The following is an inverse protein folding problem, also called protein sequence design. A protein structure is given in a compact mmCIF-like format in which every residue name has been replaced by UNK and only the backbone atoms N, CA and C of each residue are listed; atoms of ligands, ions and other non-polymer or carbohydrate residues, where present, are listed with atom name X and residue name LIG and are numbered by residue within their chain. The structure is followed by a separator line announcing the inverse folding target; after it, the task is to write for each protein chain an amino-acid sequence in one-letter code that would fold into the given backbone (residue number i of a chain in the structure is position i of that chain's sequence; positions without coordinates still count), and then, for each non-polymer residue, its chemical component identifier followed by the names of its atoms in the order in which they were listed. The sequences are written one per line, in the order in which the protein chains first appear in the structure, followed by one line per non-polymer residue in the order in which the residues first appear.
data_IF_907789393983
#
_entry.id   IF_907789393983
#
_cell.length_a   1.000
_cell.length_b   1.000
_cell.length_c   1.000
_cell.angle_alpha   90.00
_cell.angle_beta   90.00
_cell.angle_gamma   90.00
#
_symmetry.space_group_name_H-M   'P 1'
#
loop_
_entity.id
_entity.type
_entity.pdbx_description
1 polymer ?
#
# COMPACT_ATOMS: atom_id res chain seq x y z
N UNK A 1 -14.40 -13.04 -11.02
CA UNK A 1 -14.67 -11.04 -10.91
C UNK A 1 -13.14 -11.21 -10.66
N UNK A 2 -12.35 -9.87 -11.05
CA UNK A 2 -10.58 -9.69 -10.97
C UNK A 2 -10.78 -8.60 -9.40
N UNK A 3 -10.15 -9.11 -8.45
CA UNK A 3 -9.92 -7.89 -7.20
C UNK A 3 -8.69 -7.30 -7.75
N UNK A 4 -7.79 -5.69 -7.89
CA UNK A 4 -9.06 -4.84 -7.30
C UNK A 4 -10.22 -4.45 -8.73
N UNK A 5 -11.56 -4.06 -8.83
CA UNK A 5 -12.48 -3.70 -9.20
C UNK A 5 -12.31 -2.04 -9.91
N UNK A 6 -12.94 -1.73 -10.83
CA UNK A 6 -12.95 -0.49 -10.75
C UNK A 6 -13.83 -0.21 -10.45
N UNK A 7 -13.93 1.51 -9.44
CA UNK A 7 -14.59 1.81 -8.67
C UNK A 7 -14.59 3.67 -9.32
N UNK A 8 -15.02 3.90 -10.24
CA UNK A 8 -14.87 5.11 -11.30
C UNK A 8 -16.29 5.10 -11.76
N UNK A 9 -17.16 6.51 -12.12
CA UNK A 9 -18.73 6.50 -12.78
C UNK A 9 -17.68 7.31 -14.04
N UNK A 10 -19.02 7.07 -15.15
CA UNK A 10 -18.53 7.14 -16.34
C UNK A 10 -18.18 8.46 -16.88
N UNK A 11 -17.98 9.71 -15.69
CA UNK A 11 -17.40 10.87 -15.69
C UNK A 11 -16.18 10.98 -15.17
N UNK A 12 -15.87 9.83 -14.47
CA UNK A 12 -14.92 9.70 -14.10
C UNK A 12 -14.51 10.14 -12.67
N UNK A 13 -15.47 10.43 -11.96
CA UNK A 13 -15.88 10.71 -10.36
C UNK A 13 -15.65 9.76 -9.81
N UNK A 14 -15.45 9.54 -8.55
CA UNK A 14 -15.31 8.36 -7.53
C UNK A 14 -15.08 9.30 -6.14
N UNK A 15 -16.11 8.50 -5.02
CA UNK A 15 -15.95 8.67 -3.89
C UNK A 15 -14.70 7.82 -3.04
N UNK A 16 -13.92 9.25 -2.32
CA UNK A 16 -12.48 9.22 -1.66
C UNK A 16 -12.78 8.57 -0.27
N UNK A 17 -12.08 8.22 0.42
CA UNK A 17 -11.68 7.41 1.71
C UNK A 17 -12.49 9.17 2.74
N UNK A 18 -11.92 10.20 2.64
CA UNK A 18 -12.87 10.97 3.11
C UNK A 18 -14.28 11.43 3.25
N UNK A 19 -14.73 10.77 2.11
CA UNK A 19 -16.35 10.62 1.98
C UNK A 19 -16.47 11.90 0.79
N UNK A 20 -15.53 12.52 0.50
CA UNK A 20 -16.01 13.42 -0.75
C UNK A 20 -15.61 12.85 -2.11
N UNK A 21 -16.54 13.40 -2.96
CA UNK A 21 -16.52 13.22 -4.37
C UNK A 21 -15.16 13.73 -5.52
N UNK A 22 -14.59 13.01 -5.48
CA UNK A 22 -13.13 13.15 -6.24
C UNK A 22 -13.45 12.84 -7.66
N UNK A 23 -12.24 13.50 -8.80
CA UNK A 23 -11.85 13.49 -10.06
C UNK A 23 -10.87 12.92 -10.37
N UNK A 24 -11.12 11.48 -10.81
CA UNK A 24 -9.88 10.68 -11.36
C UNK A 24 -9.42 11.00 -12.62
N UNK A 25 -8.45 12.17 -12.38
CA UNK A 25 -7.12 12.58 -13.59
C UNK A 25 -6.14 11.85 -14.27
N UNK A 26 -5.93 11.46 -15.34
CA UNK A 26 -5.38 10.47 -15.57
C UNK A 26 -4.91 9.17 -14.92
N UNK A 27 -6.14 8.42 -14.97
CA UNK A 27 -6.29 7.29 -14.04
C UNK A 27 -7.28 6.62 -14.22
N UNK A 28 -7.68 5.33 -13.96
CA UNK A 28 -9.51 4.95 -13.26
C UNK A 28 -8.82 4.85 -12.20
N UNK A 29 -9.70 4.96 -11.41
CA UNK A 29 -9.35 4.43 -9.81
C UNK A 29 -10.32 3.27 -8.91
N UNK A 30 -9.67 2.42 -8.71
CA UNK A 30 -10.09 1.32 -7.76
C UNK A 30 -10.19 1.41 -7.02
N UNK A 31 -10.99 -0.12 -6.32
CA UNK A 31 -11.38 -0.34 -4.72
C UNK A 31 -11.15 -1.93 -4.67
N UNK A 32 -11.83 -2.50 -3.70
CA UNK A 32 -11.82 -3.86 -3.26
C UNK A 32 -9.96 -4.31 -3.27
N UNK A 33 -9.55 -3.81 -2.31
CA UNK A 33 -8.10 -4.06 -2.29
C UNK A 33 -7.98 -4.94 -1.31
N UNK A 34 -7.41 -6.31 -1.80
CA UNK A 34 -7.21 -7.74 -0.56
C UNK A 34 -5.61 -7.53 -0.47
N UNK A 35 -5.31 -7.07 -0.25
CA UNK A 35 -3.66 -6.50 -0.74
C UNK A 35 -2.65 -7.98 -0.43
N UNK A 36 -3.14 -8.20 1.46
CA UNK A 36 -2.39 -10.03 1.53
C UNK A 36 -2.89 -10.86 0.42
N UNK A 37 -3.44 -11.10 -0.05
CA UNK A 37 -3.81 -12.14 -0.96
C UNK A 37 -3.03 -11.28 -2.24
N UNK A 38 -3.08 -10.27 -3.18
CA UNK A 38 -2.80 -9.93 -4.73
C UNK A 38 -1.74 -9.20 -4.39
N UNK A 39 -0.68 -8.84 -3.54
CA UNK A 39 0.55 -8.79 -3.42
C UNK A 39 1.48 -10.04 -4.09
N UNK A 40 1.33 -11.20 -3.86
CA UNK A 40 2.18 -12.08 -4.23
C UNK A 40 2.29 -12.58 -5.81
N UNK A 41 1.07 -12.56 -6.58
CA UNK A 41 1.11 -12.60 -7.84
C UNK A 41 0.25 -12.00 -8.43
N UNK A 42 -0.77 -11.28 -8.02
CA UNK A 42 -1.63 -10.62 -9.51
C UNK A 42 -0.80 -9.23 -9.90
N UNK A 43 -0.46 -8.73 -8.36
CA UNK A 43 0.74 -7.13 -9.15
C UNK A 43 1.75 -7.64 -10.01
N UNK A 44 2.52 -8.37 -9.43
CA UNK A 44 3.73 -8.54 -9.91
C UNK A 44 3.37 -8.99 -11.70
N UNK A 45 2.29 -9.43 -11.62
CA UNK A 45 1.86 -10.28 -12.86
C UNK A 45 1.51 -9.32 -13.98
N UNK A 46 1.03 -7.93 -13.56
CA UNK A 46 0.18 -7.00 -14.11
C UNK A 46 1.33 -6.34 -14.81
N UNK A 47 2.56 -5.97 -13.29
CA UNK A 47 3.74 -5.23 -14.18
C UNK A 47 4.21 -6.24 -15.53
N UNK A 48 4.04 -7.09 -15.98
CA UNK A 48 4.47 -7.63 -16.92
C UNK A 48 3.06 -7.73 -17.87
N UNK A 49 1.95 -8.05 -18.10
CA UNK A 49 1.04 -8.35 -18.84
C UNK A 49 -0.25 -7.15 -19.35
N UNK A 50 -0.10 -6.16 -17.98
CA UNK A 50 -0.79 -4.71 -17.92
C UNK A 50 -0.33 -3.70 -17.19
N UNK A 51 0.61 -3.02 -18.15
CA UNK A 51 1.33 -2.24 -16.76
C UNK A 51 0.04 -0.97 -16.66
N UNK A 52 -0.60 -0.89 -17.45
CA UNK A 52 -1.24 0.49 -17.69
C UNK A 52 -2.24 0.35 -16.34
N UNK A 53 -3.33 -0.84 -15.91
CA UNK A 53 -4.10 -1.14 -15.39
C UNK A 53 -3.20 -1.21 -13.88
N UNK A 54 -1.96 -1.72 -13.58
CA UNK A 54 -0.90 -1.80 -12.42
C UNK A 54 -0.96 -0.30 -12.09
N UNK A 55 -0.45 0.51 -13.31
CA UNK A 55 -0.13 1.43 -12.96
C UNK A 55 -1.22 2.51 -12.43
N UNK A 56 -2.87 2.33 -13.01
CA UNK A 56 -3.94 3.09 -12.58
C UNK A 56 -3.97 2.32 -10.88
N UNK A 57 -3.74 1.42 -10.43
CA UNK A 57 -4.09 0.42 -9.01
C UNK A 57 -2.99 1.11 -8.06
N UNK A 58 -1.47 1.73 -8.75
CA UNK A 58 -0.82 2.16 -7.62
C UNK A 58 -1.33 3.57 -7.52
N UNK A 59 -1.92 4.08 -8.24
CA UNK A 59 -2.10 5.46 -8.40
C UNK A 59 -3.25 5.92 -7.62
N UNK A 60 -4.47 4.98 -7.23
CA UNK A 60 -5.58 4.60 -6.95
C UNK A 60 -5.11 4.43 -4.84
N UNK A 61 -4.15 3.54 -5.19
CA UNK A 61 -3.57 3.26 -3.56
C UNK A 61 -3.25 4.51 -3.08
N UNK A 62 -2.37 5.20 -3.51
CA UNK A 62 -1.66 6.28 -3.15
C UNK A 62 -2.27 7.57 -3.21
N UNK A 63 -3.98 7.79 -4.08
CA UNK A 63 -5.09 8.56 -3.70
C UNK A 63 -5.76 8.10 -2.17
N UNK A 64 -5.88 6.85 -1.91
CA UNK A 64 -6.60 6.04 -0.78
C UNK A 64 -5.10 6.72 0.56
N UNK A 65 -4.26 6.66 0.45
CA UNK A 65 -3.71 7.09 1.58
C UNK A 65 -3.78 8.80 1.84
N UNK A 66 -4.05 9.42 0.54
CA UNK A 66 -4.03 10.75 0.45
C UNK A 66 -5.60 11.36 1.42
N UNK A 67 -6.50 10.66 0.93
CA UNK A 67 -7.68 10.77 0.93
C UNK A 67 -8.11 9.91 3.01
N UNK A 68 -7.27 9.51 3.38
CA UNK A 68 -7.81 8.44 4.33
C UNK A 68 -7.41 9.45 5.03
N UNK A 69 -8.24 9.53 6.59
CA UNK A 69 -7.28 9.92 7.32
C UNK A 69 -6.19 9.28 8.26
N UNK A 70 -5.88 8.63 7.67
CA UNK A 70 -4.94 7.28 8.83
C UNK A 70 -3.35 7.81 8.18
N UNK A 71 -3.93 8.49 7.07
CA UNK A 71 -2.72 8.51 6.06
C UNK A 71 -2.19 6.97 5.31
N UNK A 72 -2.74 6.15 5.64
CA UNK A 72 -2.11 4.89 5.02
C UNK A 72 -2.59 4.06 3.50
N UNK A 73 -1.35 3.51 3.23
CA UNK A 73 -1.81 2.75 1.86
C UNK A 73 -3.13 1.71 2.56
N UNK A 74 -4.05 1.33 1.49
CA UNK A 74 -4.81 0.19 1.58
C UNK A 74 -3.89 -1.33 1.92
N UNK A 75 -4.75 -1.60 3.47
CA UNK A 75 -4.76 -3.13 3.75
C UNK A 75 -5.96 -3.84 3.08
N UNK A 76 -7.52 -3.50 3.49
CA UNK A 76 -8.49 -4.18 2.52
C UNK A 76 -9.32 -3.66 2.94
N UNK A 77 -8.84 -2.21 1.53
CA UNK A 77 -10.19 -1.27 1.37
C UNK A 77 -11.12 -1.71 0.52
N UNK A 78 -12.49 -1.37 1.05
CA UNK A 78 -13.98 -1.46 -0.10
C UNK A 78 -14.74 -0.24 0.40
N UNK A 79 -14.62 0.36 -1.17
CA UNK A 79 -15.54 1.26 -1.75
C UNK A 79 -15.46 2.51 -0.34
N UNK A 80 -14.53 2.70 -0.51
CA UNK A 80 -14.00 4.06 0.51
C UNK A 80 -14.26 3.77 1.74
N UNK A 81 -14.31 2.90 2.49
CA UNK A 81 -13.86 2.37 3.45
C UNK A 81 -12.37 0.94 3.89
N UNK A 82 -11.69 1.55 4.42
CA UNK A 82 -10.47 0.68 5.37
C UNK A 82 -11.12 -0.22 6.32
N UNK A 83 -10.84 -1.63 5.95
CA UNK A 83 -11.41 -2.66 7.11
C UNK A 83 -10.01 -3.19 8.39
N UNK A 84 -8.87 -2.53 7.96
CA UNK A 84 -7.55 -3.45 8.09
C UNK A 84 -7.72 -5.05 8.66
N UNK A 85 -8.36 -5.96 7.61
CA UNK A 85 -8.19 -7.19 7.83
C UNK A 85 -7.00 -7.61 7.03
N UNK A 86 -6.36 -8.65 7.75
CA UNK A 86 -5.25 -9.52 7.40
C UNK A 86 -4.28 -8.43 7.58
N UNK A 87 -3.24 -9.58 8.24
CA UNK A 87 -2.00 -9.06 8.20
C UNK A 87 -1.25 -7.74 7.38
N UNK A 88 -0.07 -7.19 7.56
CA UNK A 88 1.03 -6.56 6.80
C UNK A 88 0.24 -5.40 5.74
N UNK A 89 1.02 -4.55 5.69
CA UNK A 89 1.23 -3.25 5.05
C UNK A 89 1.64 -3.48 3.56
N UNK A 90 1.12 -4.54 2.90
CA UNK A 90 1.39 -5.18 1.83
C UNK A 90 1.88 -4.35 0.17
N UNK A 91 0.80 -3.21 0.45
CA UNK A 91 0.99 -2.01 -0.89
C UNK A 91 1.70 -1.44 -0.88
N UNK A 92 2.85 -1.64 0.58
CA UNK A 92 4.68 -1.55 -0.23
C UNK A 92 5.17 -1.95 -1.24
N UNK A 93 5.16 -2.91 -0.70
CA UNK A 93 5.65 -4.51 -2.04
C UNK A 93 5.04 -3.83 -3.14
N UNK A 94 3.56 -4.00 -3.56
CA UNK A 94 3.08 -3.32 -4.62
C UNK A 94 3.66 -2.21 -5.46
N UNK A 95 3.73 -1.37 -4.36
CA UNK A 95 4.54 0.34 -4.84
C UNK A 95 6.01 0.07 -5.79
N UNK A 96 6.40 -1.06 -4.90
CA UNK A 96 7.76 -1.19 -4.91
C UNK A 96 8.46 -1.61 -6.15
N UNK A 97 7.40 -2.61 -6.32
CA UNK A 97 7.81 -3.61 -7.70
C UNK A 97 7.06 -3.06 -8.83
N UNK A 98 6.07 -1.98 -8.58
CA UNK A 98 5.86 -1.22 -9.57
C UNK A 98 7.02 -0.25 -10.15
N UNK A 99 7.56 0.25 -9.06
CA UNK A 99 8.74 1.41 -9.67
C UNK A 99 10.06 0.81 -9.88
N UNK A 100 10.11 -0.45 -9.26
CA UNK A 100 11.70 -0.94 -9.79
C UNK A 100 11.45 -1.44 -10.98
N UNK A 101 9.94 -2.04 -11.74
CA UNK A 101 9.69 -2.23 -13.07
C UNK A 101 9.58 -1.00 -13.85
N UNK A 102 9.77 0.14 -13.84
CA UNK A 102 9.55 1.57 -14.10
C UNK A 102 8.40 1.78 -14.61
N UNK A 103 7.30 1.22 -13.65
CA UNK A 103 5.72 1.84 -13.78
C UNK A 103 6.15 3.73 -13.95
N UNK A 104 4.98 4.42 -14.58
CA UNK A 104 5.18 5.70 -13.93
C UNK A 104 4.32 6.35 -12.73
N UNK A 105 5.21 6.30 -11.51
CA UNK A 105 4.48 6.40 -10.05
C UNK A 105 5.27 7.56 -9.35
N UNK A 106 5.54 7.88 -8.99
CA UNK A 106 6.02 8.89 -8.14
C UNK A 106 6.53 8.40 -7.02
N UNK A 107 7.52 8.45 -6.93
CA UNK A 107 8.73 7.75 -6.28
C UNK A 107 8.59 8.44 -5.13
N UNK A 108 8.60 9.63 -4.59
CA UNK A 108 8.89 10.46 -3.51
C UNK A 108 7.28 10.47 -2.78
N UNK A 109 6.64 10.63 -3.34
CA UNK A 109 5.32 10.52 -3.02
C UNK A 109 5.00 9.16 -2.45
N UNK A 110 5.13 8.04 -3.35
CA UNK A 110 5.09 6.70 -2.97
C UNK A 110 6.03 6.84 -1.59
N UNK A 111 7.19 6.70 -1.85
CA UNK A 111 7.92 7.01 -0.13
C UNK A 111 7.37 7.11 0.80
N UNK A 112 7.07 8.75 0.52
CA UNK A 112 5.91 9.51 1.73
C UNK A 112 4.95 8.62 1.96
N UNK A 113 4.17 7.97 1.52
CA UNK A 113 2.82 6.76 1.87
C UNK A 113 3.35 6.00 2.37
N UNK A 114 4.51 5.01 2.29
CA UNK A 114 4.76 4.11 2.40
C UNK A 114 5.09 4.28 3.95
N UNK A 115 6.07 5.05 3.98
CA UNK A 115 6.72 5.39 5.29
C UNK A 115 5.23 5.78 6.48
N UNK A 116 4.29 6.48 6.08
CA UNK A 116 3.40 6.93 6.71
C UNK A 116 2.29 5.19 6.91
N UNK A 117 2.38 4.20 6.25
CA UNK A 117 1.64 2.90 5.99
C UNK A 117 2.24 2.25 7.27
N UNK A 118 4.24 2.42 7.49
CA UNK A 118 4.47 1.19 8.35
C UNK A 118 4.72 1.90 9.83
N UNK A 119 4.61 3.12 9.97
CA UNK A 119 4.29 3.67 11.19
C UNK A 119 2.95 4.46 11.64
N UNK A 120 2.17 3.61 11.79
CA UNK A 120 0.69 3.36 12.47
C UNK A 120 0.79 3.33 13.60
N UNK A 121 0.85 3.62 14.70
CA UNK A 121 1.23 3.05 15.94
C UNK A 121 0.33 2.44 16.53
N UNK A 122 -1.21 2.31 15.95
CA UNK A 122 -2.33 1.91 16.66
C UNK A 122 -2.63 0.50 15.48
N UNK A 123 -1.71 0.10 14.76
CA UNK A 123 -2.03 -1.08 13.85
C UNK A 123 -1.29 -2.26 14.28
N UNK A 124 -2.12 -3.05 14.68
CA UNK A 124 -1.57 -4.66 15.24
C UNK A 124 -0.02 -5.17 15.09
N UNK A 125 0.33 -4.34 16.76
CA UNK A 125 1.19 -4.85 16.64
C UNK A 125 3.11 -3.84 16.42
N UNK A 126 1.90 -2.92 15.11
CA UNK A 126 4.17 -1.52 14.85
C UNK A 126 4.21 -1.05 15.70
N UNK A 127 3.37 -0.48 16.62
CA UNK A 127 4.31 -0.07 17.68
C UNK A 127 5.43 -1.10 18.60
N UNK A 128 5.29 -2.32 18.54
CA UNK A 128 5.66 -2.88 19.54
C UNK A 128 7.10 -3.13 18.28
N UNK A 129 7.11 -3.72 17.12
CA UNK A 129 7.37 -3.72 15.79
C UNK A 129 8.63 -2.89 15.68
N UNK A 130 8.67 -1.70 15.48
CA UNK A 130 8.85 -0.27 15.57
C UNK A 130 9.65 -0.14 16.78
N UNK A 131 9.41 -0.36 18.42
CA UNK A 131 10.41 -0.62 19.42
C UNK A 131 11.37 -1.45 19.27
N UNK A 132 10.71 -2.88 19.10
CA UNK A 132 11.24 -4.31 19.74
C UNK A 132 12.32 -4.23 18.58
N UNK A 133 11.85 -4.42 17.41
CA UNK A 133 12.22 -5.21 15.86
C UNK A 133 10.93 -6.32 15.71
N UNK A 134 10.20 -6.71 16.57
CA UNK A 134 9.34 -7.87 16.62
C UNK A 134 8.25 -7.60 16.74
N UNK A 135 7.30 -8.63 17.38
CA UNK A 135 5.61 -8.21 17.68
C UNK A 135 5.83 -9.45 18.80
N UNK A 136 5.71 -8.93 19.86
CA UNK A 136 5.72 -10.32 21.44
C UNK A 136 4.22 -10.75 20.75
N UNK A 137 4.41 -11.85 21.35
CA UNK A 137 2.96 -13.07 21.81
C UNK A 137 1.88 -12.79 22.26
N UNK A 138 2.70 -12.21 23.93
CA UNK A 138 1.41 -11.44 24.83
C UNK A 138 0.79 -10.34 24.19
N UNK A 139 1.06 -9.77 23.06
CA UNK A 139 0.43 -8.55 22.70
C UNK A 139 -0.50 -9.03 21.23
N UNK A 140 0.02 -9.93 20.56
CA UNK A 140 -0.91 -10.44 19.67
C UNK A 140 -0.72 -12.04 19.21
N UNK A 141 -1.67 -12.88 18.84
CA UNK A 141 -1.62 -14.14 18.73
C UNK A 141 -0.77 -14.36 17.39
N UNK A 142 -1.05 -13.52 16.43
CA UNK A 142 -0.08 -13.94 15.10
C UNK A 142 1.12 -13.67 15.74
N UNK A 143 2.03 -12.69 16.17
CA UNK A 143 2.99 -11.89 16.51
C UNK A 143 4.17 -12.67 15.59
N UNK A 144 4.47 -14.21 15.28
CA UNK A 144 5.57 -14.55 14.08
C UNK A 144 5.29 -13.97 12.78
N UNK A 145 3.62 -14.26 12.40
CA UNK A 145 3.45 -13.79 10.42
C UNK A 145 3.65 -12.47 10.77
N UNK A 146 3.23 -11.68 11.89
CA UNK A 146 3.34 -9.98 11.93
C UNK A 146 4.82 -9.36 11.46
N UNK A 147 5.64 -10.36 12.37
CA UNK A 147 7.36 -9.92 12.38
C UNK A 147 7.74 -10.29 11.15
N UNK A 148 7.80 -11.08 10.77
CA UNK A 148 8.23 -12.01 9.33
C UNK A 148 7.36 -10.89 8.13
N UNK A 149 6.12 -10.69 8.69
CA UNK A 149 4.96 -10.37 7.04
C UNK A 149 5.86 -8.17 7.47
N UNK A 150 5.76 -7.88 8.18
CA UNK A 150 6.50 -6.49 8.64
C UNK A 150 8.08 -6.27 8.12
N UNK A 151 8.45 -6.97 8.42
CA UNK A 151 10.60 -6.91 8.19
C UNK A 151 10.14 -7.38 6.38
N UNK A 152 8.88 -8.26 5.87
CA UNK A 152 9.27 -8.07 4.50
C UNK A 152 8.73 -6.62 3.68
N UNK A 153 7.99 -6.07 4.08
CA UNK A 153 7.33 -4.78 4.25
C UNK A 153 8.54 -3.89 4.48
N UNK A 154 8.98 -3.97 5.20
CA UNK A 154 10.58 -2.77 6.04
C UNK A 154 11.04 -2.57 4.30
N UNK A 155 11.57 -3.93 4.24
CA UNK A 155 12.46 -4.57 3.09
C UNK A 155 12.24 -3.69 1.88
N UNK A 156 11.26 -3.73 1.42
CA UNK A 156 10.51 -3.19 0.09
C UNK A 156 10.27 -1.51 -0.01
N UNK A 157 10.43 -0.82 1.33
CA UNK A 157 10.38 0.43 1.83
C UNK A 157 12.09 0.62 1.50
N UNK A 158 13.05 -0.04 2.16
CA UNK A 158 14.33 0.05 2.17
C UNK A 158 14.49 0.25 0.61
N UNK A 159 14.24 -0.57 -0.24
CA UNK A 159 14.45 -0.84 -1.55
C UNK A 159 14.15 0.62 -2.34
N UNK A 160 13.44 0.73 -2.12
CA UNK A 160 12.33 1.96 -2.65
C UNK A 160 13.10 3.34 -2.60
N UNK A 161 13.50 3.62 -0.95
CA UNK A 161 14.32 4.44 -0.57
C UNK A 161 15.52 4.78 -1.95
N UNK A 162 16.27 3.35 -1.79
CA UNK A 162 17.87 3.56 -2.22
C UNK A 162 17.25 3.85 -3.96
N UNK A 163 16.07 3.54 -4.76
CA UNK A 163 15.52 3.68 -5.95
C UNK A 163 15.02 5.03 -6.39
N UNK A 164 14.83 5.54 -5.05
CA UNK A 164 14.49 7.20 -4.67
C UNK A 164 15.08 7.95 -4.94
N UNK A 165 16.80 7.56 -4.61
CA UNK A 165 18.21 7.84 -4.22
C UNK A 165 17.92 8.64 -2.53
N UNK A 166 17.11 8.27 -1.60
CA UNK A 166 16.57 8.75 -0.22
C UNK A 166 17.74 7.52 0.75
N UNK A 167 18.74 8.28 0.56
CA UNK A 167 19.69 7.12 1.59
C UNK A 167 19.35 7.04 3.07
N UNK A 168 19.40 8.51 3.65
CA UNK A 168 18.57 8.62 4.98
C UNK A 168 17.15 7.20 5.39
N UNK A 169 16.77 7.39 4.72
CA UNK A 169 15.36 6.53 4.48
C UNK A 169 15.84 5.17 4.41
N UNK A 170 16.75 4.64 3.88
CA UNK A 170 16.61 3.05 3.18
C UNK A 170 17.91 3.18 4.70
N UNK A 171 18.85 3.85 5.16
CA UNK A 171 19.37 3.56 6.66
C UNK A 171 18.27 3.14 7.84
N UNK A 172 17.04 3.88 7.48
CA UNK A 172 16.44 3.61 9.04
C UNK A 172 15.35 2.26 8.58
N UNK A 173 15.29 1.43 7.41
CA UNK A 173 14.63 0.80 7.36
C UNK A 173 15.57 -0.72 6.93
#
# INVERSE_FOLDING_TARGET
MINPCVYTDVDGQYRGLDHNIHQADGFTNYTVFSVWDTYRALHPLFNIINRQVNTDIAKSMLKHCEQSVHHALPIWSHMANENWCMIGYHSVSVLADAIAKGLPIDKDAALKAMISSSTIPYYEGTKEFMELGYVPLDRNGSAGSLTLEYAYDDWTIYNTALLAGNRSVADTY
#
